data_IF_184552488097
#
_entry.id   IF_184552488097
#
_cell.length_a   1.000
_cell.length_b   1.000
_cell.length_c   1.000
_cell.angle_alpha   90.00
_cell.angle_beta   90.00
_cell.angle_gamma   90.00
#
_symmetry.space_group_name_H-M   'P 1'
#
loop_
_entity.id
_entity.type
_entity.pdbx_description
1 polymer ?
#
# COMPACT_ATOMS: atom_id res chain seq x y z
N UNK A 1 -16.79 37.58 32.47
CA UNK A 1 -17.52 36.84 32.55
C UNK A 1 -17.27 36.28 31.11
N UNK A 2 -16.88 36.49 30.30
CA UNK A 2 -16.41 36.65 28.56
C UNK A 2 -15.15 35.51 28.58
N UNK A 3 -14.45 35.75 29.14
CA UNK A 3 -13.57 34.82 28.86
C UNK A 3 -12.82 33.13 29.20
N UNK A 4 -13.76 33.10 30.72
CA UNK A 4 -14.06 31.64 30.55
C UNK A 4 -15.14 30.99 29.69
N UNK A 5 -16.21 31.39 29.22
CA UNK A 5 -17.12 30.76 28.37
C UNK A 5 -16.30 30.62 26.95
N UNK A 6 -15.34 31.44 26.63
CA UNK A 6 -14.98 31.52 25.20
C UNK A 6 -13.83 30.38 25.83
N UNK A 7 -13.02 30.10 26.40
CA UNK A 7 -11.99 29.12 26.78
C UNK A 7 -12.85 27.67 26.82
N UNK A 8 -14.07 27.56 27.43
CA UNK A 8 -15.12 26.12 27.67
C UNK A 8 -15.57 26.01 25.95
N UNK A 9 -16.11 26.79 25.17
CA UNK A 9 -16.11 26.48 23.82
C UNK A 9 -14.83 26.10 22.75
N UNK A 10 -13.80 26.60 22.85
CA UNK A 10 -12.73 26.39 22.19
C UNK A 10 -11.56 25.08 22.98
N UNK A 11 -12.31 24.27 24.02
CA UNK A 11 -12.15 23.43 24.78
C UNK A 11 -12.98 22.68 23.94
N UNK A 12 -14.37 22.53 23.79
CA UNK A 12 -15.18 21.59 23.14
C UNK A 12 -14.79 21.44 22.10
N UNK A 13 -14.61 22.13 21.37
CA UNK A 13 -14.01 22.27 19.54
C UNK A 13 -12.81 21.49 19.95
N UNK A 14 -11.85 21.64 20.86
CA UNK A 14 -10.67 20.91 20.62
C UNK A 14 -11.21 19.52 20.79
N UNK A 15 -11.90 19.07 21.87
CA UNK A 15 -12.26 17.68 22.11
C UNK A 15 -13.30 17.14 20.40
N UNK A 16 -13.97 17.68 20.20
CA UNK A 16 -14.56 17.66 19.07
C UNK A 16 -13.40 17.00 17.96
N UNK A 17 -12.54 17.47 17.47
CA UNK A 17 -11.58 18.07 16.45
C UNK A 17 -10.57 16.73 16.97
N UNK A 18 -9.88 16.56 18.12
CA UNK A 18 -9.65 15.46 18.64
C UNK A 18 -10.15 13.86 18.51
N UNK A 19 -11.47 14.26 19.03
CA UNK A 19 -12.08 12.69 18.80
C UNK A 19 -12.37 12.00 17.25
N UNK A 20 -12.69 13.22 16.20
CA UNK A 20 -12.37 13.36 14.92
C UNK A 20 -11.16 12.46 14.39
N UNK A 21 -9.93 12.94 15.20
CA UNK A 21 -8.41 12.51 14.52
C UNK A 21 -8.55 11.18 15.25
N UNK A 22 -8.90 10.92 16.22
CA UNK A 22 -8.88 9.26 16.82
C UNK A 22 -9.10 8.15 15.83
N UNK A 23 -10.66 9.12 15.49
CA UNK A 23 -11.61 7.74 14.93
C UNK A 23 -10.75 7.30 13.43
N UNK A 24 -10.02 9.08 13.00
CA UNK A 24 -9.55 8.86 11.66
C UNK A 24 -8.26 8.31 11.66
N UNK A 25 -7.52 7.90 12.53
CA UNK A 25 -6.27 7.34 12.80
C UNK A 25 -6.58 6.17 13.14
N UNK A 26 -7.67 5.41 13.70
CA UNK A 26 -7.77 4.08 13.86
C UNK A 26 -8.33 3.23 12.63
N UNK A 27 -9.04 4.21 11.97
CA UNK A 27 -8.96 3.24 10.24
C UNK A 27 -8.04 3.07 9.79
N UNK A 28 -6.82 3.87 10.05
CA UNK A 28 -5.57 3.72 9.38
C UNK A 28 -4.68 2.72 9.74
N UNK A 29 -4.66 2.93 11.33
CA UNK A 29 -4.14 1.78 12.01
C UNK A 29 -4.72 0.59 11.87
N UNK A 30 -5.77 0.47 11.96
CA UNK A 30 -6.61 -0.76 11.31
C UNK A 30 -6.22 -1.48 10.70
N UNK A 31 -6.50 -0.68 9.12
CA UNK A 31 -5.93 -1.38 7.96
C UNK A 31 -4.90 -2.18 7.90
N UNK A 32 -3.81 -1.64 8.61
CA UNK A 32 -2.35 -2.38 8.22
C UNK A 32 -2.06 -3.66 10.16
N UNK A 33 -2.94 -3.36 10.93
CA UNK A 33 -2.62 -4.46 12.20
C UNK A 33 -2.76 -5.95 11.52
N UNK A 34 -2.09 -6.44 11.98
CA UNK A 34 -2.25 -8.32 12.34
C UNK A 34 -3.15 -8.44 13.20
N UNK A 35 -3.30 -9.86 12.92
CA UNK A 35 -4.70 -10.09 14.11
C UNK A 35 -3.43 -10.47 15.13
N UNK A 36 -4.08 -10.18 16.55
CA UNK A 36 -3.83 -9.91 17.29
C UNK A 36 -3.68 -11.33 18.13
N UNK A 37 -2.32 -11.91 18.56
CA UNK A 37 -2.61 -13.28 19.36
C UNK A 37 -3.43 -13.63 20.56
N UNK A 38 -3.75 -14.77 20.74
CA UNK A 38 -4.69 -15.19 21.67
C UNK A 38 -3.66 -13.97 23.42
N UNK A 39 -4.70 -13.40 23.91
CA UNK A 39 -3.88 -13.10 25.30
C UNK A 39 -3.56 -11.75 25.44
N UNK A 40 -3.12 -11.34 24.48
CA UNK A 40 -1.89 -10.09 24.41
C UNK A 40 -2.69 -8.93 24.03
N UNK A 41 -2.80 -7.84 24.34
CA UNK A 41 -3.59 -6.22 24.68
C UNK A 41 -3.04 -6.22 23.90
N UNK A 42 -3.78 -4.95 22.94
CA UNK A 42 -3.80 -4.15 21.80
C UNK A 42 -3.08 -2.59 22.33
N UNK A 43 -1.69 -2.30 21.45
CA UNK A 43 -0.97 -1.41 21.60
C UNK A 43 -2.04 -0.19 21.43
N UNK A 44 -1.73 1.16 22.11
CA UNK A 44 -2.17 2.19 22.08
C UNK A 44 -2.23 2.69 20.54
N UNK A 45 -3.38 3.31 20.30
CA UNK A 45 -3.58 4.27 18.77
C UNK A 45 -2.30 4.71 18.19
N UNK A 46 -1.61 5.09 19.48
CA UNK A 46 -0.42 6.15 19.06
C UNK A 46 0.85 5.56 18.85
N UNK A 47 1.03 4.09 18.95
CA UNK A 47 2.10 3.49 18.71
C UNK A 47 1.38 2.36 17.13
N UNK A 48 0.52 1.94 17.61
CA UNK A 48 -0.20 1.62 15.93
C UNK A 48 -0.05 2.27 15.00
N UNK A 49 -0.17 3.88 15.03
CA UNK A 49 -0.50 4.76 13.99
C UNK A 49 1.19 5.48 13.78
N UNK A 50 1.98 5.14 14.99
CA UNK A 50 3.40 5.78 14.56
C UNK A 50 3.80 4.64 13.64
N UNK A 51 3.52 3.11 13.53
CA UNK A 51 3.59 1.90 12.87
C UNK A 51 3.51 2.02 11.26
N UNK A 52 2.08 2.11 11.42
CA UNK A 52 1.42 2.09 10.18
C UNK A 52 1.98 2.49 8.85
N UNK A 53 2.48 3.64 9.24
CA UNK A 53 3.52 4.28 7.52
C UNK A 53 4.40 3.16 7.01
N UNK A 54 4.93 2.47 7.90
CA UNK A 54 6.11 1.31 7.75
C UNK A 54 5.34 0.04 7.19
N UNK A 55 4.07 -0.30 8.15
CA UNK A 55 3.36 -1.30 7.49
C UNK A 55 2.76 -1.14 6.45
N UNK A 56 2.28 -0.13 5.84
CA UNK A 56 1.58 -0.04 4.22
C UNK A 56 2.56 0.07 3.93
N UNK A 57 3.75 0.34 3.80
CA UNK A 57 5.08 0.47 2.66
C UNK A 57 4.86 -1.55 2.73
N UNK A 58 5.06 -2.25 3.51
CA UNK A 58 4.96 -3.95 3.46
C UNK A 58 3.58 -3.91 3.07
N UNK A 59 2.90 -3.47 3.23
CA UNK A 59 1.29 -3.77 2.29
C UNK A 59 1.24 -3.68 1.06
N UNK A 60 1.75 -2.87 0.60
CA UNK A 60 2.09 -2.72 -1.12
C UNK A 60 2.53 -3.13 -1.78
N UNK A 61 3.30 -4.49 -0.63
CA UNK A 61 4.06 -5.39 -1.98
C UNK A 61 3.73 -6.82 -1.43
N UNK A 62 2.61 -7.07 -0.51
CA UNK A 62 1.68 -8.44 -0.28
C UNK A 62 1.27 -9.32 -1.50
N UNK A 63 1.95 -10.30 -1.78
CA UNK A 63 0.94 -11.32 -2.65
C UNK A 63 -0.18 -11.08 -2.67
N UNK A 64 -1.07 -10.89 -2.42
CA UNK A 64 -2.78 -10.29 -2.48
C UNK A 64 -2.61 -9.83 -3.47
N UNK A 65 -1.94 -8.44 -3.56
CA UNK A 65 -2.16 -6.94 -4.47
C UNK A 65 -1.07 -7.37 -5.85
N UNK A 66 0.15 -8.07 -5.67
CA UNK A 66 0.62 -8.19 -6.29
C UNK A 66 0.56 -8.93 -7.63
N UNK A 67 0.37 -10.19 -6.71
CA UNK A 67 -0.13 -10.96 -7.78
C UNK A 67 -1.06 -11.12 -9.24
N UNK A 68 -2.11 -10.41 -8.82
CA UNK A 68 -3.26 -10.37 -9.43
C UNK A 68 -2.50 -9.75 -10.47
N UNK A 69 -1.77 -8.58 -10.15
CA UNK A 69 -1.46 -7.49 -10.87
C UNK A 69 -0.49 -8.02 -12.42
N UNK A 70 0.48 -8.84 -11.34
CA UNK A 70 1.28 -9.49 -12.11
C UNK A 70 0.56 -10.48 -13.11
N UNK A 71 -0.22 -11.50 -12.82
CA UNK A 71 -1.08 -12.25 -13.25
C UNK A 71 -1.91 -11.29 -14.60
N UNK A 72 -2.21 -10.38 -14.71
CA UNK A 72 -3.19 -9.42 -14.99
C UNK A 72 -2.19 -9.01 -16.97
N UNK A 73 -1.11 -8.50 -16.08
CA UNK A 73 0.19 -7.55 -17.16
C UNK A 73 0.77 -8.85 -18.13
N UNK A 74 0.73 -10.20 -17.45
CA UNK A 74 1.35 -11.34 -17.90
C UNK A 74 -0.25 -12.13 -19.25
N UNK A 75 -1.16 -11.84 -18.98
CA UNK A 75 -2.22 -12.15 -19.47
C UNK A 75 -2.11 -11.06 -20.76
N UNK A 76 -1.95 -9.89 -20.62
CA UNK A 76 -1.74 -8.90 -21.88
C UNK A 76 -0.66 -9.39 -22.40
N UNK A 77 0.63 -9.38 -22.39
CA UNK A 77 1.61 -10.20 -23.11
C UNK A 77 0.84 -11.93 -24.10
N UNK A 78 0.29 -12.35 -23.24
CA UNK A 78 -0.01 -13.66 -23.64
C UNK A 78 -0.98 -13.25 -24.75
N UNK A 79 -1.87 -12.33 -24.63
CA UNK A 79 -2.93 -11.97 -25.46
C UNK A 79 -2.25 -11.54 -26.95
N UNK A 80 -1.15 -10.90 -26.73
CA UNK A 80 -0.69 -10.47 -28.22
C UNK A 80 0.36 -11.17 -28.82
N UNK A 81 1.39 -12.27 -28.14
CA UNK A 81 1.97 -13.22 -28.10
C UNK A 81 1.81 -14.72 -27.92
N UNK A 82 0.49 -15.35 -28.61
CA UNK A 82 0.30 -16.77 -28.10
C UNK A 82 0.75 -17.99 -27.72
N UNK A 83 2.03 -17.85 -28.54
CA UNK A 83 2.79 -18.80 -28.09
C UNK A 83 4.11 -18.83 -27.87
N UNK A 84 3.96 -17.54 -26.66
CA UNK A 84 5.17 -16.80 -25.87
C UNK A 84 5.36 -18.35 -24.57
N UNK A 85 6.19 -18.91 -24.30
CA UNK A 85 6.31 -19.61 -23.09
C UNK A 85 6.81 -18.52 -22.06
N UNK A 86 6.12 -18.55 -20.84
CA UNK A 86 6.10 -17.67 -19.88
C UNK A 86 6.59 -18.65 -18.52
N UNK A 87 6.68 -19.47 -18.88
CA UNK A 87 7.63 -20.88 -17.78
C UNK A 87 8.60 -20.48 -17.48
N UNK A 88 9.78 -19.68 -18.46
CA UNK A 88 11.26 -19.50 -17.73
C UNK A 88 11.01 -17.97 -17.00
N UNK A 89 9.89 -16.86 -17.00
CA UNK A 89 10.04 -16.19 -15.74
C UNK A 89 9.36 -16.70 -14.26
N UNK A 90 9.24 -17.73 -13.90
CA UNK A 90 9.24 -18.47 -13.05
C UNK A 90 10.41 -18.60 -12.11
N UNK A 91 11.38 -18.38 -13.01
CA UNK A 91 13.02 -18.70 -12.27
C UNK A 91 13.21 -17.12 -12.07
N UNK A 92 12.69 -15.92 -12.44
CA UNK A 92 12.82 -14.31 -12.14
C UNK A 92 13.93 -13.84 -13.18
N UNK A 93 15.26 -13.13 -13.17
CA UNK A 93 15.45 -12.34 -14.07
C UNK A 93 16.28 -13.79 -14.37
N UNK A 94 16.28 -13.57 -15.94
CA UNK A 94 17.27 -15.05 -17.15
C UNK A 94 18.60 -14.57 -16.35
N UNK A 95 19.21 -15.99 -16.73
CA UNK A 95 20.78 -16.35 -16.22
C UNK A 95 21.45 -15.44 -16.88
N UNK A 96 21.21 -14.91 -17.91
CA UNK A 96 22.10 -14.26 -19.01
C UNK A 96 21.91 -13.01 -18.99
N UNK A 97 21.02 -12.32 -18.16
CA UNK A 97 20.99 -11.01 -18.45
C UNK A 97 21.15 -10.44 -16.57
N UNK A 98 22.31 -9.30 -16.74
CA UNK A 98 23.36 -9.19 -16.08
C UNK A 98 21.85 -7.84 -15.05
N UNK A 99 22.04 -7.66 -13.83
CA UNK A 99 21.11 -7.11 -12.98
C UNK A 99 21.26 -5.36 -13.68
N UNK A 100 22.32 -4.62 -13.91
CA UNK A 100 22.72 -3.52 -14.26
C UNK A 100 21.83 -3.07 -15.89
N UNK A 101 21.75 -4.22 -16.59
CA UNK A 101 21.36 -4.42 -18.03
C UNK A 101 19.65 -4.60 -18.21
N UNK A 102 19.40 -5.58 -17.12
CA UNK A 102 17.44 -5.33 -16.40
C UNK A 102 17.51 -4.21 -15.96
N UNK A 103 17.96 -3.35 -14.86
CA UNK A 103 17.29 -2.25 -14.63
C UNK A 103 17.55 -0.79 -15.49
N UNK A 104 18.65 -1.13 -16.88
CA UNK A 104 18.44 -0.16 -18.29
C UNK A 104 17.28 -0.65 -19.02
N UNK A 105 16.53 -1.79 -18.56
CA UNK A 105 15.56 -2.15 -19.66
C UNK A 105 14.39 -1.55 -18.64
N UNK A 106 14.43 -1.90 -17.87
CA UNK A 106 13.55 -1.05 -16.36
C UNK A 106 13.00 0.40 -17.01
N UNK A 107 14.19 1.10 -16.99
CA UNK A 107 14.23 2.78 -16.83
C UNK A 107 13.36 2.87 -18.31
N UNK A 108 13.93 1.72 -19.86
CA UNK A 108 13.46 2.35 -20.81
C UNK A 108 11.78 1.77 -21.21
N UNK A 109 11.43 1.04 -20.17
CA UNK A 109 10.04 1.13 -20.14
C UNK A 109 8.87 2.02 -19.59
N UNK A 110 9.08 3.31 -20.17
CA UNK A 110 8.49 4.62 -20.05
C UNK A 110 7.08 4.23 -20.88
N UNK A 111 6.96 3.03 -21.70
CA UNK A 111 5.69 2.89 -22.50
C UNK A 111 4.90 2.12 -21.68
N UNK A 112 5.46 1.74 -20.20
CA UNK A 112 4.68 0.51 -19.47
C UNK A 112 3.83 1.83 -18.38
N UNK A 113 3.85 3.60 -18.93
CA UNK A 113 2.63 4.31 -18.13
C UNK A 113 1.46 4.19 -18.58
N UNK A 114 0.84 4.02 -19.87
CA UNK A 114 -0.30 3.76 -20.56
C UNK A 114 -0.47 2.65 -19.86
N UNK A 115 0.20 1.71 -19.26
CA UNK A 115 -0.32 0.33 -18.70
C UNK A 115 -0.84 0.16 -17.22
N UNK A 116 0.18 1.47 -16.51
CA UNK A 116 -0.13 2.02 -15.19
C UNK A 116 -1.33 2.78 -15.17
N UNK A 117 -1.88 3.42 -15.69
CA UNK A 117 -2.84 3.97 -15.76
C UNK A 117 -3.69 3.39 -16.00
N UNK A 118 -3.80 2.33 -16.86
CA UNK A 118 -4.68 1.23 -16.99
C UNK A 118 -5.35 0.79 -15.85
N UNK A 119 -4.62 0.24 -15.32
CA UNK A 119 -4.61 -0.19 -14.14
C UNK A 119 -5.05 0.55 -12.80
N UNK A 120 -4.92 1.75 -13.39
CA UNK A 120 -5.23 2.78 -12.07
C UNK A 120 -6.56 3.07 -12.39
N UNK A 121 -7.67 2.98 -13.83
CA UNK A 121 -9.05 3.71 -14.12
C UNK A 121 -10.07 2.53 -13.44
N UNK A 122 -9.59 1.42 -12.65
CA UNK A 122 -10.57 0.34 -12.26
C UNK A 122 -11.03 0.28 -10.81
#
# INVERSE_FOLDING_TARGET
MGTIREMNTVMERKQMELTELEDAAFIVADMVDDPLPPGVEPRSLLERLRDAPQKLMGCVFKPEVVVPVAVYVLGLVKSFYPDTELEPLAVGIAEDCKEERFDEYMQMMEIAKPIAELLSDE
#
